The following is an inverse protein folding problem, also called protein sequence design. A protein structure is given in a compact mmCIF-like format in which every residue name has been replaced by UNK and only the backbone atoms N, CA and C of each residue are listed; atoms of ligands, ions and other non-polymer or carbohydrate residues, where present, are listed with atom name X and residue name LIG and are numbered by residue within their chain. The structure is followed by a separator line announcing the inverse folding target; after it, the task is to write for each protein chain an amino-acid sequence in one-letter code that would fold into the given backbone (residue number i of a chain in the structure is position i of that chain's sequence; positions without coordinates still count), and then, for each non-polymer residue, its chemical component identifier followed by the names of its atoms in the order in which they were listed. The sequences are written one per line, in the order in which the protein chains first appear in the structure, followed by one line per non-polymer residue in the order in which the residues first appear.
data_IF_611139135187
#
_entry.id   IF_611139135187
#
_cell.length_a   1.000
_cell.length_b   1.000
_cell.length_c   1.000
_cell.angle_alpha   90.00
_cell.angle_beta   90.00
_cell.angle_gamma   90.00
#
_symmetry.space_group_name_H-M   'P 1'
#
loop_
_entity.id
_entity.type
_entity.pdbx_description
1 polymer ?
#
# COMPACT_ATOMS: atom_id res chain seq x y z
N UNK A 1 -11.09 34.23 38.09
CA UNK A 1 -11.21 35.42 37.30
C UNK A 1 -11.16 35.00 36.34
N UNK A 2 -11.77 35.03 35.36
CA UNK A 2 -11.45 35.20 33.67
C UNK A 2 -10.41 35.76 33.22
N UNK A 3 -9.59 35.23 32.38
CA UNK A 3 -8.40 35.70 32.16
C UNK A 3 -8.20 37.37 31.15
N UNK A 4 -7.36 37.74 31.12
CA UNK A 4 -7.27 39.07 30.78
C UNK A 4 -7.79 39.13 29.22
N UNK A 5 -7.56 38.34 28.49
CA UNK A 5 -7.46 37.74 26.87
C UNK A 5 -9.31 37.41 26.98
N UNK A 6 -10.22 37.39 27.78
CA UNK A 6 -11.54 36.86 27.61
C UNK A 6 -12.24 38.53 28.11
N UNK A 7 -11.80 39.31 29.20
CA UNK A 7 -12.38 40.25 29.37
C UNK A 7 -12.06 41.37 28.18
N UNK A 8 -11.25 41.48 27.42
CA UNK A 8 -10.61 42.16 25.94
C UNK A 8 -11.89 42.08 25.07
N UNK A 9 -12.23 40.75 25.03
CA UNK A 9 -13.30 40.32 23.75
C UNK A 9 -14.65 41.03 23.98
N UNK A 10 -14.76 41.70 25.76
CA UNK A 10 -16.51 41.92 26.13
C UNK A 10 -16.62 41.43 27.20
N UNK A 11 -17.93 41.83 27.37
CA UNK A 11 -19.01 40.91 28.41
C UNK A 11 -19.72 39.70 27.66
N UNK A 12 -20.03 39.75 26.57
CA UNK A 12 -20.69 38.67 25.79
C UNK A 12 -19.53 37.29 26.71
N UNK A 13 -18.29 37.20 26.34
CA UNK A 13 -17.38 36.12 26.09
C UNK A 13 -16.78 36.08 28.07
N UNK A 14 -17.45 37.15 28.30
CA UNK A 14 -17.13 36.86 29.77
C UNK A 14 -17.73 36.51 30.64
N UNK A 15 -19.34 36.30 30.37
CA UNK A 15 -20.25 35.79 31.14
C UNK A 15 -20.35 34.40 30.22
N UNK A 16 -19.69 34.22 28.90
CA UNK A 16 -19.71 32.90 28.43
C UNK A 16 -18.83 31.83 29.25
N UNK A 17 -17.63 32.21 28.96
CA UNK A 17 -16.45 31.95 30.30
C UNK A 17 -16.99 31.45 31.69
N UNK A 18 -17.50 32.36 32.09
CA UNK A 18 -18.02 32.32 33.57
C UNK A 18 -19.18 31.01 33.54
N UNK A 19 -20.26 31.26 32.69
CA UNK A 19 -21.15 30.35 32.30
C UNK A 19 -20.70 28.83 32.27
N UNK A 20 -19.53 28.55 31.45
CA UNK A 20 -18.69 27.58 30.65
C UNK A 20 -18.06 26.75 32.34
N UNK A 21 -17.80 27.66 32.68
CA UNK A 21 -17.00 27.29 34.36
C UNK A 21 -17.96 26.61 35.32
N UNK A 22 -18.76 27.71 35.57
CA UNK A 22 -20.09 27.04 36.33
C UNK A 22 -20.81 25.87 36.09
N UNK A 23 -21.27 25.75 34.38
CA UNK A 23 -21.53 24.22 34.24
C UNK A 23 -20.59 23.25 34.37
N UNK A 24 -19.34 23.01 34.22
CA UNK A 24 -18.56 22.40 34.31
C UNK A 24 -18.31 21.45 35.48
N UNK A 25 -18.67 22.07 36.77
CA UNK A 25 -18.98 21.61 37.91
C UNK A 25 -19.76 20.52 38.11
N UNK A 26 -21.15 20.31 37.30
CA UNK A 26 -22.14 19.92 37.19
C UNK A 26 -22.28 19.13 36.19
N UNK A 27 -21.63 19.19 34.99
CA UNK A 27 -21.64 18.21 33.72
C UNK A 27 -20.13 17.47 33.62
N UNK A 28 -19.20 17.78 34.43
CA UNK A 28 -17.71 17.40 34.26
C UNK A 28 -17.69 17.65 32.80
N UNK A 29 -17.91 18.65 31.73
CA UNK A 29 -17.86 19.35 30.81
C UNK A 29 -17.61 20.27 30.49
N UNK A 30 -16.26 20.83 30.10
CA UNK A 30 -15.95 22.36 30.02
C UNK A 30 -15.69 22.61 28.66
N UNK A 31 -16.54 23.60 28.05
CA UNK A 31 -15.53 24.41 26.84
C UNK A 31 -15.24 25.61 26.77
N UNK A 32 -14.41 25.37 26.97
CA UNK A 32 -13.88 26.93 26.39
C UNK A 32 -12.70 27.09 24.86
N UNK A 33 -13.64 26.98 23.88
CA UNK A 33 -13.15 26.99 22.54
C UNK A 33 -14.01 27.91 22.22
N UNK A 34 -12.79 29.01 21.21
CA UNK A 34 -12.61 30.19 20.73
C UNK A 34 -12.71 31.61 21.23
N UNK A 35 -12.06 31.15 22.65
CA UNK A 35 -12.13 32.38 23.82
C UNK A 35 -10.76 33.14 23.58
N UNK A 36 -9.88 33.28 22.04
CA UNK A 36 -8.87 33.79 22.25
C UNK A 36 -7.62 33.57 23.07
N UNK A 37 -7.77 32.49 24.10
CA UNK A 37 -6.94 32.03 25.44
C UNK A 37 -5.71 31.86 24.60
N UNK A 38 -4.51 32.61 25.16
CA UNK A 38 -3.07 32.60 25.16
C UNK A 38 -2.67 31.12 26.01
N UNK A 39 -3.10 30.90 27.09
CA UNK A 39 -3.01 29.67 27.93
C UNK A 39 -4.19 29.13 28.36
N UNK A 40 -3.99 27.76 28.72
CA UNK A 40 -4.63 27.27 29.48
C UNK A 40 -4.99 27.62 30.90
N UNK A 41 -6.28 28.53 31.37
CA UNK A 41 -6.95 28.91 32.53
C UNK A 41 -6.55 28.02 33.72
N UNK A 42 -5.79 28.42 34.43
CA UNK A 42 -5.66 27.66 35.51
C UNK A 42 -6.90 27.81 36.48
N UNK A 43 -7.76 28.00 36.25
CA UNK A 43 -9.58 27.25 37.11
C UNK A 43 -9.65 26.32 36.35
N UNK A 44 -9.64 25.95 35.38
CA UNK A 44 -10.04 24.54 34.60
C UNK A 44 -9.00 23.55 35.41
N UNK A 45 -8.01 23.79 36.03
CA UNK A 45 -6.97 22.67 36.96
C UNK A 45 -7.90 22.57 38.60
N UNK A 46 -8.12 23.49 38.86
CA UNK A 46 -9.08 23.31 40.33
C UNK A 46 -10.83 22.88 40.01
N UNK A 47 -10.62 21.74 38.78
CA UNK A 47 -11.81 20.83 38.40
C UNK A 47 -11.40 19.61 38.26
N UNK A 48 -10.55 18.68 39.12
CA UNK A 48 -10.57 17.08 38.96
C UNK A 48 -11.33 16.22 38.43
N UNK A 49 -12.63 16.64 38.49
CA UNK A 49 -13.79 15.41 38.26
C UNK A 49 -14.13 15.66 36.47
N UNK A 50 -13.32 16.85 36.19
CA UNK A 50 -13.70 16.84 34.58
C UNK A 50 -13.44 15.88 33.61
N UNK A 51 -14.65 15.45 32.96
CA UNK A 51 -14.38 14.43 32.48
C UNK A 51 -13.74 14.50 30.76
N UNK A 52 -14.35 15.89 30.06
CA UNK A 52 -13.88 16.56 29.10
C UNK A 52 -13.39 17.66 28.79
N UNK A 53 -12.50 17.96 28.03
CA UNK A 53 -12.15 19.78 28.27
C UNK A 53 -11.93 20.00 27.03
N UNK A 54 -12.56 21.04 26.11
CA UNK A 54 -12.59 21.74 24.60
C UNK A 54 -12.59 22.73 25.09
N UNK A 55 -10.70 22.98 24.28
CA UNK A 55 -10.03 23.84 24.04
C UNK A 55 -9.45 24.34 22.69
N UNK A 56 -10.57 23.99 21.68
CA UNK A 56 -10.20 24.33 20.29
C UNK A 56 -10.56 25.90 20.08
N UNK A 57 -9.70 26.13 18.77
CA UNK A 57 -9.49 27.83 18.12
C UNK A 57 -9.19 28.55 19.46
N UNK A 58 -7.91 28.71 19.40
CA UNK A 58 -7.38 29.10 20.63
C UNK A 58 -6.41 29.71 19.96
N UNK A 59 -5.51 30.16 21.14
CA UNK A 59 -3.81 30.61 20.70
C UNK A 59 -3.00 30.31 22.21
N UNK A 60 -3.08 29.19 22.51
CA UNK A 60 -2.61 28.22 23.45
C UNK A 60 -1.17 28.28 22.84
N UNK A 61 -0.18 28.00 23.50
CA UNK A 61 1.04 28.09 23.00
C UNK A 61 2.05 26.58 23.81
N UNK A 62 1.21 26.44 25.40
CA UNK A 62 1.90 25.72 25.96
C UNK A 62 0.88 25.02 26.97
N UNK A 63 0.71 23.74 27.17
CA UNK A 63 0.20 23.53 28.73
C UNK A 63 0.67 23.74 29.86
N UNK A 64 0.07 23.83 31.33
CA UNK A 64 0.64 24.43 32.02
C UNK A 64 0.73 22.93 33.17
N UNK A 65 2.11 23.06 33.88
CA UNK A 65 2.09 21.97 34.65
C UNK A 65 1.37 21.32 35.76
N UNK A 66 0.03 22.09 36.37
CA UNK A 66 -0.96 22.16 37.18
C UNK A 66 -2.19 20.84 36.16
N UNK A 67 -1.92 20.79 34.51
CA UNK A 67 -2.82 19.87 33.95
C UNK A 67 -2.20 18.41 34.56
N UNK A 68 -1.39 18.28 35.35
CA UNK A 68 -1.61 17.02 36.25
C UNK A 68 -2.10 16.61 36.84
N UNK A 69 -3.40 17.45 37.42
CA UNK A 69 -4.31 17.39 38.54
C UNK A 69 -5.75 16.64 38.10
N UNK A 70 -5.54 16.17 36.41
CA UNK A 70 -7.55 15.89 35.68
C UNK A 70 -7.10 14.32 35.74
N UNK A 71 -7.20 13.86 36.78
CA UNK A 71 -6.68 12.16 36.26
C UNK A 71 -7.85 11.64 35.63
N UNK A 72 -8.86 12.22 35.72
CA UNK A 72 -10.33 11.64 35.37
C UNK A 72 -10.64 12.20 33.80
N UNK A 73 -9.71 12.83 33.15
CA UNK A 73 -10.16 13.43 32.16
C UNK A 73 -10.04 12.56 30.74
N UNK A 74 -11.21 12.42 30.12
CA UNK A 74 -11.04 11.31 29.26
C UNK A 74 -11.32 11.51 27.69
N UNK A 75 -11.44 13.13 27.95
CA UNK A 75 -10.96 13.69 26.46
C UNK A 75 -10.61 15.05 25.99
N UNK A 76 -9.11 15.22 25.57
CA UNK A 76 -8.93 16.59 25.68
C UNK A 76 -8.97 16.80 23.87
N UNK A 77 -9.28 18.29 23.73
CA UNK A 77 -9.51 18.51 22.67
C UNK A 77 -8.36 19.95 22.67
N UNK A 78 -7.01 20.46 21.85
CA UNK A 78 -6.63 21.61 21.60
C UNK A 78 -7.02 21.77 19.87
N UNK A 79 -7.56 21.72 19.63
CA UNK A 79 -7.31 21.63 17.49
C UNK A 79 -7.64 23.19 17.69
N UNK A 80 -6.66 23.59 16.61
CA UNK A 80 -6.48 24.80 16.12
C UNK A 80 -6.11 25.95 17.45
N UNK A 81 -4.36 25.77 18.04
CA UNK A 81 -4.08 26.17 18.64
C UNK A 81 -2.67 26.96 18.15
N UNK A 82 -1.37 27.02 19.10
CA UNK A 82 -0.14 27.61 18.62
C UNK A 82 0.95 26.58 19.62
N UNK A 83 0.45 25.20 19.53
CA UNK A 83 1.03 24.66 20.25
C UNK A 83 2.63 24.14 19.80
N UNK A 84 3.57 24.30 20.40
CA UNK A 84 5.18 23.93 20.05
C UNK A 84 5.14 22.54 20.51
N UNK A 85 4.93 22.70 21.83
CA UNK A 85 4.91 20.99 22.36
C UNK A 85 3.71 21.16 23.53
N UNK A 86 3.82 19.40 23.63
CA UNK A 86 2.27 19.06 24.33
C UNK A 86 3.00 19.07 26.25
N UNK A 87 4.44 19.52 26.12
CA UNK A 87 5.05 18.62 27.79
C UNK A 87 4.79 17.41 28.24
N UNK A 88 5.69 17.10 29.46
CA UNK A 88 5.75 15.56 30.04
C UNK A 88 4.47 15.62 30.62
N UNK A 89 3.03 16.60 31.50
CA UNK A 89 2.44 16.42 32.10
C UNK A 89 1.53 15.57 31.33
N UNK A 90 1.10 15.55 29.86
CA UNK A 90 -0.18 15.02 29.41
C UNK A 90 0.35 13.31 29.51
N UNK A 91 1.46 12.87 30.12
CA UNK A 91 1.34 11.40 30.59
C UNK A 91 1.13 11.27 32.37
N UNK A 92 0.18 12.06 32.76
CA UNK A 92 -0.16 11.98 33.92
C UNK A 92 -1.79 12.29 33.79
N UNK A 93 -2.15 12.49 32.43
CA UNK A 93 -3.91 12.02 32.05
C UNK A 93 -4.15 10.61 31.54
N UNK A 94 -4.02 9.67 32.21
CA UNK A 94 -4.10 8.17 32.37
C UNK A 94 -5.06 7.56 31.59
N UNK A 95 -6.35 8.04 32.15
CA UNK A 95 -7.56 8.31 31.79
C UNK A 95 -8.12 8.41 30.49
N UNK A 96 -7.11 9.09 29.50
CA UNK A 96 -7.51 9.41 28.28
C UNK A 96 -7.45 8.62 27.56
N UNK A 97 -8.84 9.01 26.80
CA UNK A 97 -9.31 8.02 25.73
C UNK A 97 -8.98 8.33 24.13
N UNK A 98 -9.39 10.44 23.90
CA UNK A 98 -9.21 10.69 23.07
C UNK A 98 -8.53 12.07 23.13
N UNK A 99 -7.78 12.15 22.42
CA UNK A 99 -6.37 13.51 22.66
C UNK A 99 -6.63 13.56 20.79
N UNK A 100 -6.88 15.06 21.26
CA UNK A 100 -6.80 16.34 19.23
C UNK A 100 -6.14 17.19 19.22
N UNK A 101 -4.87 17.24 19.18
CA UNK A 101 -3.77 18.21 18.24
C UNK A 101 -3.67 18.38 17.01
N UNK A 102 -4.72 18.55 16.31
CA UNK A 102 -4.93 19.36 15.10
C UNK A 102 -4.17 20.90 14.49
N UNK A 103 -3.89 20.68 13.82
CA UNK A 103 -4.17 22.15 13.67
C UNK A 103 -3.45 23.14 14.39
N UNK A 104 -1.57 22.66 15.39
CA UNK A 104 -0.68 23.43 15.97
C UNK A 104 0.56 23.56 15.20
N UNK A 105 1.40 23.81 15.99
CA UNK A 105 3.25 24.02 15.29
C UNK A 105 3.79 22.74 16.40
N UNK A 106 3.41 21.29 16.71
CA UNK A 106 4.39 20.66 17.26
C UNK A 106 5.12 19.67 16.24
N UNK A 107 6.38 19.88 16.85
CA UNK A 107 7.77 19.38 16.49
C UNK A 107 7.83 18.02 16.56
N UNK A 108 7.73 17.52 17.85
CA UNK A 108 7.47 16.50 18.70
C UNK A 108 6.72 16.31 19.44
N UNK A 109 6.18 14.94 19.46
CA UNK A 109 5.36 14.46 20.71
C UNK A 109 6.58 13.75 21.72
N UNK A 110 6.04 14.12 23.58
CA UNK A 110 7.34 13.77 24.33
C UNK A 110 6.73 12.58 24.42
N UNK A 111 8.18 11.42 24.83
CA UNK A 111 8.55 10.29 25.38
C UNK A 111 7.00 9.89 26.75
N UNK A 112 6.28 10.77 26.87
CA UNK A 112 5.53 10.56 28.38
C UNK A 112 3.85 10.23 27.48
N UNK A 113 3.90 10.45 26.20
CA UNK A 113 2.51 10.06 25.34
C UNK A 113 2.21 8.62 25.97
N UNK A 114 3.42 7.86 26.13
CA UNK A 114 3.31 6.20 26.12
C UNK A 114 2.76 5.95 27.30
N UNK A 115 2.76 6.74 28.40
CA UNK A 115 1.80 6.23 29.65
C UNK A 115 0.30 6.31 29.92
N UNK A 116 -0.30 6.88 28.63
CA UNK A 116 -1.00 7.07 28.13
C UNK A 116 -2.00 5.31 28.10
N UNK A 117 -2.34 4.53 28.23
CA UNK A 117 -2.65 3.01 28.18
C UNK A 117 -4.37 3.35 27.82
N UNK A 118 -5.50 3.93 28.00
CA UNK A 118 -6.46 4.07 27.84
C UNK A 118 -6.75 4.58 26.54
N UNK A 119 -5.65 5.30 25.68
CA UNK A 119 -5.87 6.30 24.49
C UNK A 119 -6.32 5.22 23.64
N UNK A 120 -7.83 5.86 22.96
CA UNK A 120 -7.87 5.19 21.30
C UNK A 120 -7.46 5.61 20.12
N UNK A 121 -8.25 7.17 20.61
CA UNK A 121 -7.93 7.68 19.45
C UNK A 121 -7.13 9.21 19.76
N UNK A 122 -5.79 8.83 18.69
CA UNK A 122 -5.11 10.03 18.74
C UNK A 122 -5.27 10.92 17.62
N UNK A 123 -5.35 11.99 17.50
CA UNK A 123 -5.27 12.96 15.96
C UNK A 123 -4.16 14.40 16.54
N UNK A 124 -3.46 14.39 15.30
CA UNK A 124 -1.90 14.83 15.52
C UNK A 124 -1.86 15.73 13.73
N UNK A 125 -2.79 15.81 13.09
CA UNK A 125 -2.54 16.29 11.47
C UNK A 125 -2.44 17.45 11.74
N UNK A 126 -1.50 18.02 10.61
CA UNK A 126 -1.63 19.62 10.29
C UNK A 126 -0.51 20.68 11.40
N UNK A 127 0.33 19.52 11.49
CA UNK A 127 1.27 20.23 12.86
C UNK A 127 3.03 19.83 11.48
N UNK A 128 4.39 19.93 12.47
CA UNK A 128 5.27 19.91 11.90
C UNK A 128 6.07 18.34 12.41
N UNK A 129 5.23 17.68 12.57
CA UNK A 129 6.14 16.52 13.51
C UNK A 129 7.07 15.99 12.25
N UNK A 130 8.28 15.35 12.73
CA UNK A 130 9.63 14.67 12.46
C UNK A 130 9.64 13.60 12.31
N UNK A 131 8.64 13.23 13.54
CA UNK A 131 8.50 11.55 14.27
C UNK A 131 7.72 11.32 14.81
N UNK A 132 8.05 9.89 15.13
CA UNK A 132 6.64 9.56 16.59
C UNK A 132 7.52 9.20 17.71
N UNK A 133 7.44 9.63 18.39
CA UNK A 133 8.08 8.65 19.81
C UNK A 133 8.09 7.44 19.78
N UNK A 134 9.23 6.40 20.11
CA UNK A 134 9.23 4.98 20.15
C UNK A 134 7.91 4.52 21.56
N UNK A 135 7.78 5.50 22.65
CA UNK A 135 6.75 4.90 23.28
C UNK A 135 5.18 5.20 22.81
N UNK A 136 5.18 5.65 21.92
CA UNK A 136 3.55 5.45 21.17
C UNK A 136 3.29 4.03 21.32
N UNK A 137 4.21 2.83 21.11
CA UNK A 137 3.79 1.49 21.13
C UNK A 137 3.49 0.73 22.65
N UNK A 138 3.73 1.68 23.44
CA UNK A 138 2.79 1.36 24.98
C UNK A 138 1.44 2.19 24.77
N UNK A 139 1.08 2.71 23.59
CA UNK A 139 -0.73 2.81 23.61
C UNK A 139 -1.60 1.60 22.79
N UNK A 140 -1.38 0.68 23.85
CA UNK A 140 -1.93 -1.11 23.07
C UNK A 140 -3.21 -0.52 22.56
N UNK A 141 -3.75 -0.18 23.66
CA UNK A 141 -5.78 0.27 23.62
C UNK A 141 -5.88 1.14 21.79
N UNK A 142 -4.98 1.37 21.39
CA UNK A 142 -5.19 2.69 19.61
C UNK A 142 -5.69 2.30 18.91
N UNK A 143 -6.83 2.37 18.31
CA UNK A 143 -8.00 2.34 17.31
C UNK A 143 -7.71 3.60 16.26
N UNK A 144 -7.25 4.39 16.59
CA UNK A 144 -7.72 5.59 15.04
C UNK A 144 -6.09 6.50 15.65
N UNK A 145 -5.40 6.55 14.83
CA UNK A 145 -4.09 7.76 14.50
C UNK A 145 -3.75 8.27 13.55
N UNK A 146 -3.68 9.81 13.39
CA UNK A 146 -4.38 10.73 12.05
C UNK A 146 -2.75 11.36 12.38
N UNK A 147 -2.05 11.40 11.74
CA UNK A 147 -1.03 11.97 11.39
C UNK A 147 -0.56 12.64 9.90
N UNK A 148 -1.65 12.90 9.12
CA UNK A 148 -1.63 13.79 7.76
C UNK A 148 -1.05 14.94 7.88
N UNK A 149 -0.37 16.01 7.04
CA UNK A 149 0.41 17.25 7.21
C UNK A 149 0.87 16.99 7.67
N UNK A 150 2.27 16.64 8.18
CA UNK A 150 3.09 16.60 8.61
C UNK A 150 4.50 16.56 8.01
N UNK A 151 5.70 16.11 8.93
CA UNK A 151 7.23 15.83 8.27
C UNK A 151 7.87 14.68 8.68
N UNK A 152 6.70 13.91 8.89
CA UNK A 152 7.73 12.38 9.37
C UNK A 152 7.76 12.08 7.95
N UNK A 153 9.53 11.61 7.99
CA UNK A 153 10.33 10.86 7.54
C UNK A 153 10.27 9.16 7.40
N UNK A 154 9.89 8.55 8.66
CA UNK A 154 9.66 7.04 8.87
C UNK A 154 8.73 6.40 10.01
N UNK A 155 8.03 5.35 10.15
CA UNK A 155 7.16 5.38 10.64
C UNK A 155 8.06 4.38 11.61
N UNK A 156 8.31 4.66 12.88
CA UNK A 156 8.98 3.32 13.46
C UNK A 156 8.37 2.11 14.17
N UNK A 157 9.99 0.74 13.69
CA UNK A 157 9.63 -0.02 14.33
C UNK A 157 8.70 -0.59 15.39
N UNK A 158 8.48 0.49 16.22
CA UNK A 158 7.56 -0.46 17.45
C UNK A 158 6.37 -0.38 16.98
N UNK A 159 5.80 0.40 15.70
CA UNK A 159 4.34 0.58 15.32
C UNK A 159 3.51 -0.68 15.26
N UNK A 160 4.21 -1.98 15.29
CA UNK A 160 3.91 -3.72 15.91
C UNK A 160 3.23 -3.78 16.47
N UNK A 161 3.18 -2.79 17.86
CA UNK A 161 2.78 -3.27 19.09
C UNK A 161 1.49 -2.86 18.90
N UNK A 162 0.72 -1.99 18.01
CA UNK A 162 -0.12 -1.39 17.83
C UNK A 162 -1.41 -2.03 17.38
N UNK A 163 -1.32 -3.05 17.84
CA UNK A 163 -2.62 -4.47 17.12
C UNK A 163 -4.03 -4.49 17.08
N UNK A 164 -4.17 -3.39 18.14
CA UNK A 164 -6.15 -3.26 17.64
C UNK A 164 -6.18 -1.82 16.52
N UNK A 165 -4.81 -1.06 16.43
CA UNK A 165 -4.97 -0.16 15.39
C UNK A 165 -6.03 -0.46 14.22
N UNK A 166 -7.16 0.05 14.13
CA UNK A 166 -8.09 0.11 13.01
C UNK A 166 -7.84 1.21 11.69
N UNK A 167 -7.27 2.13 12.53
CA UNK A 167 -7.34 3.31 11.12
C UNK A 167 -5.61 4.00 10.71
N UNK A 168 -4.93 4.11 10.54
CA UNK A 168 -3.49 4.78 10.03
C UNK A 168 -3.79 5.55 9.04
N UNK A 169 -3.55 7.33 9.53
CA UNK A 169 -3.88 8.06 8.27
C UNK A 169 -2.33 8.97 8.78
N UNK A 170 -1.22 8.96 7.49
CA UNK A 170 -0.77 9.88 7.81
C UNK A 170 -0.30 10.58 5.84
N UNK A 171 -1.60 11.15 5.31
CA UNK A 171 -1.24 11.63 4.52
C UNK A 171 -0.28 13.03 4.41
N UNK A 172 0.48 13.53 2.89
CA UNK A 172 0.90 14.69 2.79
C UNK A 172 2.63 14.70 4.10
N UNK A 173 2.82 13.35 4.26
CA UNK A 173 4.37 13.38 4.93
C UNK A 173 5.42 13.33 4.03
N UNK A 174 6.49 12.71 4.41
CA UNK A 174 8.01 12.46 3.44
C UNK A 174 8.24 11.26 3.78
N UNK A 175 7.16 10.33 4.13
CA UNK A 175 7.67 8.82 4.68
C UNK A 175 8.49 8.41 2.70
N UNK A 176 9.77 7.50 3.07
CA UNK A 176 10.26 6.97 1.98
C UNK A 176 9.61 5.32 2.14
N UNK A 177 9.40 5.12 2.62
CA UNK A 177 9.27 3.53 2.81
C UNK A 177 8.10 3.09 4.60
N UNK A 178 7.88 2.18 4.54
CA UNK A 178 6.62 1.37 5.39
C UNK A 178 7.51 0.73 5.90
N UNK A 179 7.60 0.21 7.20
CA UNK A 179 8.60 -0.91 8.01
C UNK A 179 7.42 -2.28 7.62
N UNK A 180 8.38 -3.27 7.69
CA UNK A 180 8.13 -4.83 8.01
C UNK A 180 6.61 -5.03 8.26
N UNK A 181 7.70 -4.15 9.72
CA UNK A 181 6.50 -4.03 10.87
C UNK A 181 5.38 -3.93 11.10
N UNK A 182 4.30 -3.32 9.86
CA UNK A 182 3.47 -3.20 9.25
C UNK A 182 1.93 -4.41 9.37
N UNK A 183 3.10 -5.61 9.21
CA UNK A 183 2.22 -6.77 9.01
C UNK A 183 1.52 -7.05 10.14
N UNK A 184 2.28 -6.75 11.68
CA UNK A 184 1.75 -7.10 12.51
C UNK A 184 0.60 -6.51 12.93
N UNK A 185 0.18 -5.65 12.53
CA UNK A 185 -1.31 -4.52 12.56
C UNK A 185 -2.45 -5.04 11.76
N UNK A 186 -2.87 -6.50 12.74
CA UNK A 186 -4.20 -7.38 12.09
C UNK A 186 -5.20 -6.97 11.77
N UNK A 187 -5.35 -6.05 12.85
CA UNK A 187 -6.53 -5.35 12.72
C UNK A 187 -6.92 -3.89 12.07
N UNK A 188 -5.88 -3.55 11.05
CA UNK A 188 -5.99 -2.50 10.79
C UNK A 188 -7.07 -2.62 9.00
N UNK A 189 -7.94 -1.61 9.00
CA UNK A 189 -8.73 -1.49 8.04
C UNK A 189 -8.85 -0.45 7.10
N UNK A 190 -8.26 0.73 7.47
CA UNK A 190 -7.77 1.87 6.97
C UNK A 190 -6.22 2.29 6.98
N UNK A 191 -5.80 2.46 5.96
CA UNK A 191 -4.26 2.61 5.58
C UNK A 191 -4.32 3.85 4.59
N UNK A 192 -4.02 5.44 4.64
CA UNK A 192 -4.16 6.31 4.06
C UNK A 192 -2.55 6.74 4.22
N UNK A 193 -2.07 6.78 2.79
CA UNK A 193 -0.44 6.81 2.77
C UNK A 193 -0.16 8.00 1.34
N UNK A 194 -1.17 8.48 0.99
CA UNK A 194 -1.38 9.78 -0.05
C UNK A 194 -0.23 10.83 -0.12
N UNK A 195 0.12 10.90 -1.25
CA UNK A 195 1.19 12.49 -0.65
C UNK A 195 2.30 12.49 0.14
N UNK A 196 3.00 11.07 -0.15
CA UNK A 196 4.21 10.90 0.53
C UNK A 196 5.62 10.76 -0.59
N UNK A 197 6.24 10.01 -0.34
CA UNK A 197 7.70 9.98 -1.26
C UNK A 197 7.90 8.14 -1.45
N UNK A 198 7.02 7.38 -1.00
CA UNK A 198 7.11 5.63 -1.05
C UNK A 198 7.50 4.90 -1.97
N UNK A 199 8.68 4.75 -2.27
CA UNK A 199 8.76 3.86 -3.83
C UNK A 199 8.68 2.46 -3.63
N UNK A 200 7.77 1.79 -2.76
CA UNK A 200 7.75 0.14 -2.63
C UNK A 200 6.66 0.17 -1.41
N UNK A 201 6.27 -1.23 -1.55
CA UNK A 201 5.49 -1.52 0.03
C UNK A 201 6.11 -3.06 -0.13
N UNK A 202 6.33 -3.02 1.61
CA UNK A 202 6.68 -4.45 2.12
C UNK A 202 5.73 -5.30 1.73
N UNK A 203 5.89 -6.80 1.50
CA UNK A 203 5.66 -7.74 1.09
C UNK A 203 4.65 -7.99 2.32
N UNK A 204 4.68 -8.14 3.52
CA UNK A 204 4.24 -7.79 5.42
C UNK A 204 2.68 -7.42 4.78
N UNK A 205 2.49 -6.63 4.03
CA UNK A 205 1.25 -5.84 4.23
C UNK A 205 0.13 -6.61 3.32
N UNK A 206 0.77 -8.01 3.12
CA UNK A 206 -0.47 -8.95 2.58
C UNK A 206 -1.26 -9.60 3.75
N UNK A 207 -0.14 -9.16 5.15
CA UNK A 207 -0.97 -9.74 5.90
C UNK A 207 -2.08 -9.20 6.60
N UNK A 208 -2.31 -8.33 6.24
CA UNK A 208 -3.47 -7.04 6.80
C UNK A 208 -4.67 -7.57 6.27
N UNK A 209 -5.23 -8.98 6.31
CA UNK A 209 -6.47 -9.25 5.55
C UNK A 209 -7.41 -8.67 6.25
N UNK A 210 -7.87 -8.01 7.37
CA UNK A 210 -8.82 -6.73 7.52
C UNK A 210 -8.61 -5.83 6.94
N UNK A 211 -8.08 -5.60 5.78
CA UNK A 211 -7.57 -4.42 5.16
C UNK A 211 -8.82 -4.25 4.02
N UNK A 212 -9.22 -2.76 4.40
CA UNK A 212 -10.72 -2.13 2.99
C UNK A 212 -10.41 -1.02 2.25
N UNK A 213 -9.38 0.21 2.92
CA UNK A 213 -8.88 0.54 2.06
C UNK A 213 -7.72 1.09 2.35
N UNK A 214 -6.48 1.19 1.01
CA UNK A 214 -5.41 1.34 0.95
C UNK A 214 -5.00 2.29 0.17
N UNK A 215 -4.95 3.78 0.29
CA UNK A 215 -4.37 4.96 -0.60
C UNK A 215 -2.96 4.74 -0.32
N UNK A 216 -2.40 4.87 -1.75
CA UNK A 216 -1.10 4.94 -2.02
C UNK A 216 -0.94 6.37 -3.35
N UNK A 217 -1.84 7.14 -3.23
CA UNK A 217 -1.96 7.79 -4.71
C UNK A 217 -0.83 9.22 -4.45
N UNK A 218 -0.15 9.77 -5.32
CA UNK A 218 0.43 10.64 -5.19
C UNK A 218 1.87 9.82 -4.15
N UNK A 219 2.58 9.13 -4.88
CA UNK A 219 3.81 8.36 -4.18
C UNK A 219 4.66 8.29 -5.55
N UNK A 220 5.78 7.29 -5.31
CA UNK A 220 6.89 7.05 -6.15
C UNK A 220 6.56 5.92 -6.20
N UNK A 221 5.25 4.87 -6.30
CA UNK A 221 5.34 3.30 -5.96
C UNK A 221 5.76 2.91 -7.74
N UNK A 222 6.63 1.99 -7.30
CA UNK A 222 7.41 1.62 -8.69
C UNK A 222 6.72 0.18 -8.82
N UNK A 223 6.72 -0.82 -8.19
CA UNK A 223 5.68 -2.07 -7.47
C UNK A 223 5.07 -2.01 -6.82
N UNK A 224 4.38 -2.94 -6.98
CA UNK A 224 3.23 -3.59 -5.13
C UNK A 224 3.66 -4.93 -5.52
N UNK A 225 3.97 -5.23 -3.93
CA UNK A 225 4.13 -7.07 -3.71
C UNK A 225 2.86 -7.53 -4.26
N UNK A 226 3.23 -9.02 -4.64
CA UNK A 226 2.44 -9.88 -5.09
C UNK A 226 1.12 -10.48 -4.19
N UNK A 227 1.96 -10.39 -3.07
CA UNK A 227 1.15 -10.77 -1.55
C UNK A 227 -0.25 -9.70 -1.34
N UNK A 228 -0.03 -8.50 -1.63
CA UNK A 228 -1.37 -7.86 -1.73
C UNK A 228 -2.67 -8.49 -2.16
N UNK A 229 -2.88 -9.48 -2.80
CA UNK A 229 -3.20 -10.44 -3.43
C UNK A 229 -3.92 -11.16 -2.03
N UNK A 230 -3.78 -11.47 -1.25
CA UNK A 230 -4.28 -11.95 -0.15
C UNK A 230 -5.30 -10.97 0.90
N UNK A 231 -5.41 -9.44 0.30
CA UNK A 231 -6.39 -8.44 0.94
C UNK A 231 -7.61 -8.84 0.33
N UNK A 232 -8.34 -9.94 0.29
CA UNK A 232 -9.83 -10.25 0.28
C UNK A 232 -10.82 -9.43 0.30
N UNK A 233 -10.09 -8.38 1.58
CA UNK A 233 -11.55 -7.49 2.04
C UNK A 233 -11.10 -6.23 1.16
N UNK A 234 -10.03 -5.74 0.58
CA UNK A 234 -9.88 -4.46 0.33
C UNK A 234 -10.75 -4.16 -0.97
N UNK A 235 -11.79 -3.48 -0.56
CA UNK A 235 -12.76 -2.48 -1.50
C UNK A 235 -12.18 -1.40 -2.38
N UNK A 236 -11.42 -0.37 -1.93
CA UNK A 236 -10.56 0.53 -2.08
C UNK A 236 -9.23 0.25 -2.17
N UNK A 237 -8.38 0.60 -3.72
CA UNK A 237 -6.98 0.69 -3.35
C UNK A 237 -7.01 1.76 -4.95
N UNK A 238 -5.90 2.99 -4.42
CA UNK A 238 -5.78 3.90 -4.85
C UNK A 238 -4.30 4.08 -5.00
N UNK A 239 -4.13 3.95 -6.38
CA UNK A 239 -2.41 3.88 -6.97
C UNK A 239 -2.51 5.47 -7.95
N UNK A 240 -3.11 6.18 -8.22
CA UNK A 240 -3.14 7.51 -9.20
C UNK A 240 -1.98 8.32 -8.38
N UNK A 241 -1.45 8.80 -9.84
CA UNK A 241 0.18 9.34 -9.63
C UNK A 241 0.98 9.17 -9.48
N UNK A 242 1.07 7.68 -9.05
CA UNK A 242 2.73 6.72 -9.54
C UNK A 242 2.90 6.37 -10.72
N UNK A 243 3.36 7.33 -11.27
CA UNK A 243 4.03 7.66 -12.88
C UNK A 243 5.18 6.25 -13.41
N UNK A 244 5.44 6.06 -11.99
CA UNK A 244 7.02 4.69 -12.47
C UNK A 244 5.89 3.55 -12.27
N UNK A 245 4.55 3.46 -11.70
CA UNK A 245 4.08 2.15 -11.60
C UNK A 245 4.29 0.92 -13.00
N UNK A 246 4.71 0.06 -12.46
CA UNK A 246 4.84 -1.26 -13.75
C UNK A 246 4.36 -2.21 -13.32
N UNK A 247 3.98 -2.95 -11.08
CA UNK A 247 3.05 -3.94 -11.21
C UNK A 247 2.08 -3.06 -10.19
N UNK A 248 0.89 -3.11 -10.26
CA UNK A 248 0.29 -4.23 -11.32
C UNK A 248 0.78 -2.90 -12.92
N UNK A 249 0.42 -4.01 -13.92
CA UNK A 249 0.42 -3.53 -14.96
C UNK A 249 -0.60 -2.49 -15.47
N UNK A 250 -0.47 -1.40 -16.48
CA UNK A 250 -1.40 0.01 -16.60
C UNK A 250 -3.19 -0.89 -16.84
N UNK A 251 -3.23 -1.77 -17.61
CA UNK A 251 -4.33 -2.19 -18.03
C UNK A 251 -5.34 -3.27 -16.75
N UNK A 252 -4.16 -3.53 -15.77
CA UNK A 252 -5.05 -4.59 -14.87
C UNK A 252 -5.40 -3.42 -13.76
N UNK A 253 -4.42 -2.52 -13.93
CA UNK A 253 -4.90 -1.02 -12.37
C UNK A 253 -6.10 -0.54 -12.76
N UNK A 254 -6.16 -0.64 -14.53
CA UNK A 254 -7.57 0.47 -15.01
C UNK A 254 -8.67 -0.48 -14.43
N UNK A 255 -8.59 -1.94 -14.20
CA UNK A 255 -9.87 -2.53 -14.18
C UNK A 255 -9.93 -2.89 -12.10
N UNK A 256 -9.57 -1.48 -11.62
CA UNK A 256 -9.74 -1.11 -10.39
C UNK A 256 -9.28 -2.38 -9.39
N UNK A 257 -9.50 -1.99 -8.02
CA UNK A 257 -8.88 -2.95 -6.55
C UNK A 257 -9.35 -4.34 -6.95
N UNK A 258 -10.51 -4.65 -7.56
CA UNK A 258 -11.01 -6.38 -7.81
C UNK A 258 -9.82 -6.96 -8.85
N UNK A 259 -9.52 -6.25 -9.70
CA UNK A 259 -9.32 -6.42 -11.24
C UNK A 259 -7.67 -6.84 -10.63
N UNK A 260 -6.92 -5.65 -9.66
CA UNK A 260 -5.43 -6.11 -9.50
C UNK A 260 -5.53 -6.88 -8.11
N UNK A 261 -6.73 -7.32 -7.35
CA UNK A 261 -6.69 -8.09 -6.31
C UNK A 261 -6.75 -9.56 -6.96
N UNK A 262 -7.14 -9.60 -7.78
CA UNK A 262 -7.13 -11.14 -8.36
C UNK A 262 -6.08 -11.60 -9.56
N UNK A 263 -5.27 -10.32 -10.05
CA UNK A 263 -4.42 -10.58 -10.93
C UNK A 263 -3.27 -10.97 -9.97
N UNK A 264 -3.06 -9.87 -8.96
CA UNK A 264 -1.67 -10.38 -7.70
C UNK A 264 -1.74 -12.02 -7.10
N UNK A 265 -3.20 -11.96 -6.93
CA UNK A 265 -3.66 -13.47 -6.13
C UNK A 265 -3.35 -14.68 -6.96
N UNK A 266 -3.48 -14.46 -8.33
CA UNK A 266 -3.17 -15.59 -9.36
C UNK A 266 -1.66 -15.44 -9.14
N UNK A 267 -1.04 -14.75 -9.56
CA UNK A 267 0.65 -14.60 -9.10
C UNK A 267 1.19 -15.33 -7.74
N UNK A 268 0.70 -14.98 -6.63
CA UNK A 268 0.91 -15.91 -5.21
C UNK A 268 0.01 -17.28 -5.47
N UNK A 269 -0.66 -17.56 -5.89
CA UNK A 269 -1.17 -19.10 -5.85
C UNK A 269 -0.62 -20.07 -6.89
N UNK A 270 -0.03 -19.25 -7.90
CA UNK A 270 1.14 -19.65 -9.05
C UNK A 270 2.60 -20.05 -8.56
N UNK A 271 3.11 -19.66 -7.18
CA UNK A 271 3.95 -19.65 -6.34
C UNK A 271 4.12 -21.36 -5.49
N UNK A 272 2.55 -21.26 -5.22
CA UNK A 272 2.35 -23.02 -4.56
C UNK A 272 2.12 -23.89 -5.48
N UNK A 273 0.85 -23.82 -6.80
CA UNK A 273 0.25 -24.36 -7.66
C UNK A 273 1.43 -24.65 -9.01
N UNK A 274 2.23 -24.28 -8.90
CA UNK A 274 3.28 -23.88 -10.03
C UNK A 274 2.79 -23.52 -11.34
N UNK A 275 1.18 -23.33 -11.89
CA UNK A 275 0.12 -22.99 -12.43
C UNK A 275 -0.39 -21.66 -12.48
N UNK A 276 0.10 -21.01 -13.30
CA UNK A 276 -0.35 -19.03 -13.67
C UNK A 276 -0.99 -19.42 -14.90
N UNK A 277 -2.38 -18.70 -14.86
CA UNK A 277 -3.32 -18.64 -15.39
C UNK A 277 -4.22 -17.23 -15.61
N UNK A 278 -3.19 -16.61 -16.95
CA UNK A 278 -3.42 -14.98 -17.03
C UNK A 278 -4.20 -14.83 -18.43
N UNK A 279 -5.22 -15.59 -18.67
CA UNK A 279 -5.84 -15.61 -19.69
C UNK A 279 -7.18 -14.32 -19.72
N UNK A 280 -7.42 -13.73 -21.12
CA UNK A 280 -8.45 -12.59 -21.25
C UNK A 280 -8.15 -11.29 -19.82
N UNK A 281 -7.02 -11.01 -19.51
CA UNK A 281 -6.60 -10.12 -19.09
C UNK A 281 -6.42 -8.60 -19.34
N UNK A 282 -6.25 -9.06 -20.74
CA UNK A 282 -5.91 -7.65 -21.74
C UNK A 282 -4.40 -7.33 -21.70
N UNK A 283 -3.63 -8.06 -21.40
CA UNK A 283 -2.08 -7.88 -21.14
C UNK A 283 -1.77 -7.12 -22.51
N UNK A 284 -1.20 -5.83 -22.38
CA UNK A 284 -0.26 -5.35 -24.17
C UNK A 284 1.14 -6.39 -23.75
N UNK A 285 1.37 -6.54 -22.97
CA UNK A 285 2.91 -7.43 -22.76
C UNK A 285 2.99 -8.07 -22.02
N UNK A 286 3.73 -9.31 -21.79
CA UNK A 286 3.57 -10.41 -20.61
C UNK A 286 4.63 -9.57 -19.37
N UNK A 287 3.86 -9.39 -18.42
CA UNK A 287 4.41 -8.63 -17.16
C UNK A 287 6.32 -8.83 -16.83
N UNK A 288 6.94 -7.99 -16.48
CA UNK A 288 7.99 -8.56 -16.00
C UNK A 288 7.97 -9.52 -14.46
N UNK A 289 7.22 -8.89 -13.72
CA UNK A 289 6.89 -10.10 -12.42
C UNK A 289 6.64 -11.28 -13.01
N UNK A 290 5.72 -11.66 -13.77
CA UNK A 290 5.43 -12.88 -14.36
C UNK A 290 6.37 -14.35 -15.05
N UNK A 291 7.58 -13.40 -15.41
CA UNK A 291 8.77 -14.00 -16.18
C UNK A 291 9.66 -13.96 -14.91
N UNK A 292 9.83 -13.51 -14.25
CA UNK A 292 10.37 -13.51 -12.47
C UNK A 292 9.75 -14.89 -11.90
N UNK A 293 8.78 -15.12 -11.84
CA UNK A 293 8.61 -16.45 -11.63
C UNK A 293 8.74 -17.99 -11.50
N UNK A 294 10.38 -17.97 -11.68
CA UNK A 294 11.07 -19.38 -11.99
C UNK A 294 10.19 -20.72 -12.16
N UNK A 295 9.62 -20.68 -11.13
CA UNK A 295 9.15 -22.00 -10.45
C UNK A 295 7.55 -22.49 -11.08
N UNK A 296 7.12 -21.43 -11.82
CA UNK A 296 6.06 -22.09 -12.73
C UNK A 296 6.26 -22.81 -14.36
N UNK A 297 5.48 -23.89 -13.95
CA UNK A 297 5.74 -24.93 -14.89
C UNK A 297 4.42 -25.16 -16.06
N UNK A 298 3.51 -24.53 -16.05
CA UNK A 298 2.34 -24.29 -16.74
C UNK A 298 1.66 -22.72 -16.63
N UNK A 299 1.97 -22.34 -17.79
CA UNK A 299 1.81 -21.12 -18.05
C UNK A 299 0.77 -20.15 -18.75
N UNK A 300 -0.66 -19.94 -18.86
CA UNK A 300 -1.52 -19.76 -20.11
C UNK A 300 -1.60 -18.39 -19.93
N UNK A 301 -1.45 -17.86 -21.37
CA UNK A 301 -1.42 -16.07 -21.75
C UNK A 301 -2.83 -16.36 -22.59
N UNK A 302 -3.61 -16.89 -23.07
CA UNK A 302 -4.77 -17.23 -24.27
C UNK A 302 -5.50 -15.80 -24.42
N UNK A 303 -5.73 -15.22 -25.20
CA UNK A 303 -6.91 -13.88 -25.54
C UNK A 303 -6.52 -13.05 -24.64
N UNK A 304 -4.66 -12.47 -24.45
CA UNK A 304 -4.24 -11.21 -24.40
C UNK A 304 -4.46 -10.35 -25.82
N UNK A 305 -4.02 -10.21 -26.27
CA UNK A 305 -3.98 -9.19 -27.49
C UNK A 305 -2.41 -8.76 -27.38
N UNK A 306 -1.68 -9.74 -27.12
CA UNK A 306 -0.14 -9.79 -27.12
C UNK A 306 0.29 -9.28 -28.51
N UNK A 307 1.26 -8.16 -28.93
CA UNK A 307 1.61 -8.20 -30.25
C UNK A 307 3.02 -8.77 -30.64
N UNK A 308 3.70 -8.92 -29.47
CA UNK A 308 5.12 -9.65 -29.17
C UNK A 308 5.58 -10.59 -27.94
N UNK A 309 6.09 -11.19 -27.79
CA UNK A 309 6.65 -11.77 -26.53
C UNK A 309 8.13 -11.03 -26.23
N UNK A 310 8.04 -10.89 -24.82
CA UNK A 310 9.22 -10.75 -24.38
C UNK A 310 10.45 -11.89 -24.17
N UNK A 311 11.99 -11.06 -24.20
CA UNK A 311 12.77 -12.06 -24.64
C UNK A 311 13.11 -12.98 -22.85
N UNK A 312 12.55 -12.35 -21.95
CA UNK A 312 13.12 -12.43 -20.45
C UNK A 312 12.01 -13.65 -20.52
N UNK A 313 11.04 -14.06 -21.40
CA UNK A 313 10.09 -15.31 -21.16
C UNK A 313 10.79 -16.17 -21.05
N UNK A 314 12.19 -16.26 -21.60
CA UNK A 314 13.17 -17.70 -20.79
C UNK A 314 14.26 -17.80 -19.85
N UNK A 315 13.74 -16.89 -19.37
CA UNK A 315 13.74 -16.75 -17.69
C UNK A 315 13.04 -17.95 -17.07
N UNK A 316 11.98 -18.38 -17.38
CA UNK A 316 10.86 -19.35 -17.20
C UNK A 316 11.33 -20.59 -17.49
N UNK A 317 12.54 -21.07 -17.08
CA UNK A 317 13.55 -22.48 -17.46
C UNK A 317 12.64 -23.94 -17.21
N UNK A 318 11.64 -23.55 -15.88
CA UNK A 318 10.85 -24.65 -15.80
C UNK A 318 9.78 -24.86 -16.29
N UNK A 319 9.40 -23.86 -17.29
CA UNK A 319 8.03 -24.09 -18.01
C UNK A 319 8.60 -25.56 -18.78
N UNK A 320 6.95 -26.30 -18.44
CA UNK A 320 6.82 -27.77 -19.16
C UNK A 320 5.21 -26.93 -20.51
N UNK A 321 4.56 -26.10 -19.76
CA UNK A 321 3.75 -26.05 -20.53
C UNK A 321 3.35 -24.54 -21.00
N UNK A 322 3.20 -23.80 -22.39
CA UNK A 322 3.17 -22.63 -22.62
C UNK A 322 2.13 -22.34 -23.42
N UNK A 323 1.00 -21.83 -23.32
CA UNK A 323 0.15 -21.18 -23.95
C UNK A 323 0.09 -19.94 -24.59
N UNK A 324 -0.35 -19.83 -25.67
CA UNK A 324 0.10 -18.43 -26.59
C UNK A 324 -1.32 -18.21 -27.43
N UNK A 325 -2.12 -19.17 -27.04
CA UNK A 325 -3.50 -19.06 -28.50
C UNK A 325 -4.29 -18.10 -28.32
N UNK A 326 -4.31 -17.71 -29.74
CA UNK A 326 -5.51 -16.17 -30.02
C UNK A 326 -4.89 -14.71 -29.38
N UNK A 327 -3.34 -15.05 -29.86
CA UNK A 327 -2.83 -13.56 -29.39
C UNK A 327 -2.20 -13.03 -31.10
N UNK A 328 -1.44 -11.67 -30.78
CA UNK A 328 -1.10 -11.04 -32.15
C UNK A 328 0.50 -10.96 -32.24
N UNK A 329 0.87 -12.75 -31.95
CA UNK A 329 2.20 -12.46 -31.72
C UNK A 329 2.93 -12.51 -33.50
N UNK A 330 3.46 -11.77 -33.84
CA UNK A 330 4.37 -11.54 -35.20
C UNK A 330 5.43 -12.69 -35.21
N UNK A 331 6.17 -12.81 -33.90
CA UNK A 331 7.14 -13.50 -33.81
C UNK A 331 7.66 -14.38 -32.42
N UNK A 332 8.13 -15.55 -32.31
CA UNK A 332 8.87 -16.10 -31.01
C UNK A 332 10.01 -15.37 -30.98
N UNK A 333 10.53 -15.23 -29.77
CA UNK A 333 12.07 -14.41 -29.20
C UNK A 333 13.18 -16.29 -29.31
N UNK A 334 14.20 -15.81 -29.65
CA UNK A 334 14.90 -16.87 -29.68
C UNK A 334 15.47 -17.14 -28.06
N UNK A 335 15.63 -16.78 -26.95
CA UNK A 335 15.40 -17.21 -26.32
C UNK A 335 14.45 -17.75 -25.47
N UNK A 336 13.34 -18.46 -26.27
CA UNK A 336 12.49 -19.84 -26.53
C UNK A 336 13.48 -21.03 -26.11
N UNK A 337 14.67 -21.00 -26.95
CA UNK A 337 15.65 -22.05 -26.79
C UNK A 337 16.24 -22.35 -25.49
N UNK A 338 16.09 -21.38 -24.34
CA UNK A 338 16.50 -21.73 -23.07
C UNK A 338 15.08 -22.31 -22.31
N UNK A 339 14.44 -22.59 -22.94
CA UNK A 339 12.70 -24.00 -21.98
C UNK A 339 13.30 -24.87 -22.19
N UNK A 340 14.53 -25.49 -21.75
CA UNK A 340 14.86 -26.90 -21.74
C UNK A 340 13.56 -27.91 -21.72
N UNK A 341 12.70 -27.85 -20.72
CA UNK A 341 11.72 -28.08 -20.10
C UNK A 341 10.46 -28.40 -20.62
N UNK A 342 10.10 -27.45 -21.88
CA UNK A 342 8.95 -27.04 -22.75
C UNK A 342 8.44 -28.43 -22.92
N UNK A 343 7.46 -29.20 -22.91
CA UNK A 343 6.97 -30.20 -23.43
C UNK A 343 5.74 -29.74 -24.12
N UNK A 344 5.00 -28.87 -23.95
CA UNK A 344 3.79 -28.42 -24.87
C UNK A 344 3.95 -26.67 -24.79
N UNK A 345 3.90 -26.35 -26.46
CA UNK A 345 3.71 -25.05 -26.98
C UNK A 345 2.70 -24.80 -27.59
N UNK A 346 1.30 -24.21 -27.28
CA UNK A 346 0.25 -23.68 -27.84
C UNK A 346 0.18 -21.98 -28.39
N UNK A 347 -0.01 -22.00 -29.93
CA UNK A 347 0.71 -20.67 -30.98
C UNK A 347 -0.44 -20.67 -31.74
N UNK A 348 -1.80 -21.40 -31.84
CA UNK A 348 -2.41 -20.97 -32.24
C UNK A 348 -3.35 -19.51 -32.22
N UNK A 349 -3.61 -19.10 -33.58
CA UNK A 349 -4.47 -17.87 -33.67
C UNK A 349 -3.77 -16.75 -33.44
N UNK A 350 -2.38 -16.52 -33.94
CA UNK A 350 -1.54 -15.34 -33.56
C UNK A 350 -0.69 -15.11 -35.88
N UNK A 351 0.35 -14.46 -35.39
CA UNK A 351 0.17 -13.97 -37.01
C UNK A 351 1.62 -14.23 -37.26
N UNK A 352 2.40 -15.59 -36.95
CA UNK A 352 3.43 -15.61 -36.77
C UNK A 352 4.28 -16.68 -38.81
N UNK A 353 4.38 -15.21 -39.13
CA UNK A 353 5.30 -15.86 -40.32
C UNK A 353 6.29 -17.21 -40.21
N UNK A 354 7.20 -16.96 -39.79
CA UNK A 354 8.02 -17.90 -38.89
C UNK A 354 7.98 -18.61 -37.70
N UNK A 355 8.61 -19.71 -37.52
CA UNK A 355 9.23 -20.13 -36.01
C UNK A 355 10.73 -20.08 -36.12
N UNK A 356 10.94 -19.12 -34.69
CA UNK A 356 12.78 -19.65 -34.74
C UNK A 356 13.47 -20.43 -34.87
N UNK A 357 14.76 -20.99 -35.55
CA UNK A 357 15.41 -22.25 -35.33
C UNK A 357 15.86 -22.50 -34.08
N UNK A 358 16.22 -21.41 -33.23
CA UNK A 358 16.13 -21.69 -31.72
C UNK A 358 15.77 -22.53 -31.32
N UNK A 359 13.74 -22.75 -31.47
CA UNK A 359 12.96 -23.93 -30.84
C UNK A 359 13.57 -25.06 -31.08
N UNK A 360 14.05 -25.12 -32.24
CA UNK A 360 14.96 -26.60 -32.73
C UNK A 360 15.49 -27.41 -31.78
N UNK A 361 16.41 -26.87 -30.75
CA UNK A 361 16.79 -26.89 -29.58
C UNK A 361 16.10 -27.40 -28.71
N UNK A 362 14.62 -26.92 -28.24
CA UNK A 362 13.66 -27.65 -27.32
C UNK A 362 13.96 -28.98 -27.65
N UNK A 363 14.63 -30.01 -27.34
CA UNK A 363 13.75 -31.55 -27.68
C UNK A 363 13.28 -31.82 -26.52
N UNK A 364 12.67 -31.60 -26.14
CA UNK A 364 11.54 -31.67 -24.88
C UNK A 364 10.48 -31.51 -25.43
N UNK A 365 9.90 -31.11 -26.33
CA UNK A 365 8.65 -30.60 -27.06
C UNK A 365 8.45 -32.06 -27.89
N UNK A 366 6.94 -32.39 -27.66
CA UNK A 366 5.79 -33.25 -27.38
C UNK A 366 4.85 -32.76 -28.19
N UNK A 367 4.37 -31.32 -27.95
CA UNK A 367 3.48 -31.01 -28.57
C UNK A 367 3.30 -29.71 -28.73
N UNK A 368 3.34 -29.40 -30.26
CA UNK A 368 2.99 -27.78 -30.35
C UNK A 368 2.09 -27.97 -31.81
N UNK A 369 0.97 -26.87 -31.03
CA UNK A 369 -0.17 -26.91 -31.66
C UNK A 369 -0.05 -25.52 -31.86
N UNK A 370 0.19 -25.77 -33.45
CA UNK A 370 -0.04 -24.68 -34.55
C UNK A 370 -0.99 -24.60 -36.04
N UNK A 371 -1.56 -23.86 -36.24
CA UNK A 371 -2.28 -23.87 -37.00
C UNK A 371 -1.61 -23.06 -38.33
N UNK A 372 -0.62 -23.63 -39.56
CA UNK A 372 -0.35 -22.75 -40.36
C UNK A 372 -1.18 -21.85 -41.31
N UNK A 373 -2.77 -22.09 -41.33
CA UNK A 373 -3.19 -20.80 -42.39
C UNK A 373 -3.43 -19.94 -41.04
N UNK A 374 -3.82 -20.16 -40.11
CA UNK A 374 -4.43 -19.04 -39.04
C UNK A 374 -3.34 -18.17 -38.96
N UNK A 375 -2.14 -18.98 -38.87
CA UNK A 375 -0.91 -18.17 -38.91
C UNK A 375 -0.03 -17.33 -39.77
N UNK A 376 -0.62 -17.69 -40.98
CA UNK A 376 0.26 -17.44 -42.21
C UNK A 376 1.62 -18.06 -42.23
N UNK A 377 1.89 -18.82 -41.82
CA UNK A 377 2.97 -19.87 -41.33
C UNK A 377 3.88 -20.20 -43.00
N UNK A 378 4.67 -19.81 -43.41
CA UNK A 378 6.05 -19.85 -44.14
C UNK A 378 6.81 -20.78 -43.57
N UNK A 379 7.46 -20.50 -42.73
CA UNK A 379 8.44 -22.09 -42.06
C UNK A 379 8.07 -22.41 -40.49
N UNK A 380 8.05 -23.39 -40.14
CA UNK A 380 7.79 -24.56 -40.91
C UNK A 380 6.95 -24.82 -42.16
N UNK A 381 6.85 -25.08 -43.21
CA UNK A 381 6.42 -25.71 -43.90
C UNK A 381 4.84 -26.41 -43.92
N UNK A 382 3.32 -26.35 -44.35
CA UNK A 382 2.70 -26.52 -43.85
C UNK A 382 2.39 -28.35 -43.45
N UNK A 383 3.48 -29.40 -44.64
CA UNK A 383 3.38 -30.47 -44.85
C UNK A 383 4.13 -30.57 -43.12
N UNK A 384 5.10 -30.31 -43.20
CA UNK A 384 5.92 -30.85 -42.01
C UNK A 384 5.21 -30.43 -40.36
N UNK A 385 4.13 -28.93 -40.58
CA UNK A 385 3.39 -28.82 -39.10
C UNK A 385 2.31 -29.69 -39.02
N UNK A 386 2.05 -31.03 -40.06
CA UNK A 386 0.69 -31.64 -40.39
C UNK A 386 1.51 -33.29 -39.69
N UNK A 387 3.15 -33.77 -39.61
CA UNK A 387 3.47 -34.51 -39.41
C UNK A 387 3.90 -34.47 -37.58
N UNK A 388 3.66 -33.40 -37.17
CA UNK A 388 3.87 -33.20 -35.65
C UNK A 388 4.75 -32.45 -35.10
N UNK A 389 5.00 -31.98 -33.57
CA UNK A 389 5.72 -31.91 -33.25
C UNK A 389 7.50 -32.51 -33.23
N UNK A 390 7.68 -33.32 -33.36
CA UNK A 390 9.36 -33.86 -33.59
C UNK A 390 9.23 -33.58 -35.26
N UNK A 391 8.47 -33.89 -36.16
CA UNK A 391 8.79 -32.87 -37.46
C UNK A 391 9.39 -31.77 -37.36
N UNK A 392 8.16 -30.58 -36.86
CA UNK A 392 8.81 -29.38 -36.66
C UNK A 392 9.78 -29.00 -35.90
N UNK A 393 10.57 -30.30 -34.36
CA UNK A 393 11.55 -29.95 -34.13
C UNK A 393 12.85 -30.00 -34.72
N UNK A 394 12.76 -31.17 -35.85
CA UNK A 394 13.56 -31.85 -36.28
C UNK A 394 14.61 -31.07 -37.17
N UNK A 395 13.52 -30.12 -38.46
CA UNK A 395 13.40 -29.41 -39.65
C UNK A 395 14.03 -28.06 -39.07
N UNK A 396 13.61 -27.13 -37.81
CA UNK A 396 13.98 -25.94 -37.16
C UNK A 396 15.62 -26.69 -36.53
N UNK A 397 15.98 -28.00 -35.84
CA UNK A 397 17.00 -27.88 -35.37
C UNK A 397 17.99 -27.58 -36.82
N UNK A 398 17.76 -28.52 -37.61
CA UNK A 398 18.80 -28.74 -39.24
C UNK A 398 18.63 -27.00 -39.92
N UNK A 399 17.46 -26.41 -39.38
CA UNK A 399 17.73 -24.91 -40.06
C UNK A 399 19.14 -24.19 -39.28
N UNK A 400 18.58 -24.21 -37.97
CA UNK A 400 19.43 -24.11 -36.64
C UNK A 400 21.27 -24.31 -37.14
N UNK A 401 21.60 -25.20 -36.96
CA UNK A 401 22.47 -25.89 -37.61
C UNK A 401 23.24 -25.57 -38.97
N UNK A 402 22.16 -24.94 -40.04
CA UNK A 402 22.77 -24.68 -41.38
C UNK A 402 23.20 -23.27 -41.30
N UNK A 403 22.26 -22.39 -40.31
CA UNK A 403 22.65 -21.24 -39.96
C UNK A 403 23.97 -21.57 -39.09
N UNK A 404 24.14 -22.00 -38.07
CA UNK A 404 25.40 -21.67 -37.67
C UNK A 404 26.85 -21.87 -38.50
N UNK A 405 26.83 -23.10 -39.49
CA UNK A 405 27.41 -23.39 -40.25
C UNK A 405 27.85 -22.59 -41.19
N UNK A 406 27.21 -21.31 -41.65
CA UNK A 406 27.31 -19.93 -42.26
C UNK A 406 28.06 -18.71 -41.78
N UNK A 407 27.99 -18.76 -39.97
CA UNK A 407 28.21 -17.60 -39.69
C UNK A 407 29.91 -18.18 -38.84
N UNK A 408 30.18 -19.27 -39.27
CA UNK A 408 31.55 -19.87 -38.77
C UNK A 408 32.52 -19.78 -40.34
#
# INVERSE_FOLDING_TARGET
SPPKEVWSLGTPSTVRFLKSVHMASSTKRLDLSGMSLESVPIIVTTIPELLELQLFNNKIRELPKEMRYLHNLNTLSLVGNELESVGAEIGSLTALTTLKLNDNRLQLLPPELGKLASLTELKCEKNKLTSLPASIGNCNKLKSLWLGENEIVTVPSVIDTLTQLEVLRMPGNRLTEVPTQIGQMTSLRILELQDNLLETMPPEIGSLFLLEKLNLANNRVHRMPIELGFLTKLHTLVLEGNDKMVTPPINIASKGTYGVIQYLLRLVDAKRTKYLDLTRLDLNFVPLEVCELHMVETLKLHENGLPALRKEIGMMTNLTNLSLTGNYLAELPDTVSNMTRLKELTITGNELSMLPPELGCVTSLQMVHVDPENNHLRSPPAEIVKEGAAAIVEYLKEMYEARMSREC
#
